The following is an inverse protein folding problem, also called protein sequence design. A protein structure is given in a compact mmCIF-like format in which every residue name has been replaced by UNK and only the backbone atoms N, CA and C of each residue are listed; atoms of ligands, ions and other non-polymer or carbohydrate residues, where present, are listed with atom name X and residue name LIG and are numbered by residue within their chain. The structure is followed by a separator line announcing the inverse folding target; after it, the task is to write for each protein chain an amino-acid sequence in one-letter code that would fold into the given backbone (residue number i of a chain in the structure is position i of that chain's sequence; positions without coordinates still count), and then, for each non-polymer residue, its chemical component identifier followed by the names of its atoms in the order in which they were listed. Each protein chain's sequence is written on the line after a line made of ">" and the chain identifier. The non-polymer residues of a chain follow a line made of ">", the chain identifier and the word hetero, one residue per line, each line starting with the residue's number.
data_IF_457996950219
#
_entry.id   IF_457996950219
#
_cell.length_a   1.000
_cell.length_b   1.000
_cell.length_c   1.000
_cell.angle_alpha   90.00
_cell.angle_beta   90.00
_cell.angle_gamma   90.00
#
_symmetry.space_group_name_H-M   'P 1'
#
loop_
_entity.id
_entity.type
_entity.pdbx_description
1 polymer ?
#
# COMPACT_ATOMS: atom_id res chain seq x y z
N UNK A 1 23.28 14.89 1.52
CA UNK A 1 22.47 13.48 2.67
C UNK A 1 21.46 13.42 1.30
N UNK A 2 21.14 12.20 0.96
CA UNK A 2 19.81 11.93 0.07
C UNK A 2 18.65 12.33 0.90
N UNK A 3 17.66 12.79 0.71
CA UNK A 3 16.33 12.73 1.48
C UNK A 3 15.57 11.91 1.07
N UNK A 4 14.75 11.33 1.52
CA UNK A 4 14.17 9.89 1.09
C UNK A 4 13.25 10.22 0.12
N UNK A 5 12.46 9.64 -0.95
CA UNK A 5 10.85 10.67 -1.59
C UNK A 5 9.83 9.97 -0.44
N UNK A 6 9.85 9.51 0.60
CA UNK A 6 9.01 9.30 1.10
C UNK A 6 9.02 7.29 2.15
N UNK A 7 8.13 7.59 3.08
CA UNK A 7 7.90 5.91 3.54
C UNK A 7 6.83 5.03 3.14
N UNK A 8 7.34 4.29 2.27
CA UNK A 8 5.82 2.83 2.05
C UNK A 8 6.00 1.94 2.95
N UNK A 9 5.26 1.65 3.67
CA UNK A 9 4.79 0.02 4.35
C UNK A 9 4.02 -1.25 3.40
N UNK A 10 4.80 -1.88 2.91
CA UNK A 10 4.45 -2.78 1.61
C UNK A 10 4.09 -4.39 2.42
N UNK A 11 2.51 -4.72 2.05
CA UNK A 11 1.90 -5.26 2.61
C UNK A 11 1.37 -6.29 1.65
N UNK A 12 2.02 -7.74 2.33
CA UNK A 12 2.00 -9.09 1.25
C UNK A 12 2.09 -10.40 1.76
N UNK A 13 1.71 -11.33 1.73
CA UNK A 13 1.65 -12.30 2.33
C UNK A 13 2.90 -13.51 1.81
N UNK A 14 2.40 -13.36 0.63
CA UNK A 14 3.83 -13.52 -0.16
C UNK A 14 4.80 -13.00 0.29
N UNK A 15 5.86 -13.86 0.52
CA UNK A 15 7.28 -13.16 0.84
C UNK A 15 7.99 -12.75 -0.46
N UNK A 16 7.99 -13.66 -1.56
CA UNK A 16 8.81 -13.18 -3.39
C UNK A 16 8.35 -11.89 -3.29
N UNK A 17 7.11 -12.02 -3.40
CA UNK A 17 6.00 -10.68 -3.84
C UNK A 17 6.17 -9.60 -3.31
N UNK A 18 6.17 -9.37 -1.88
CA UNK A 18 6.70 -8.14 -0.81
C UNK A 18 7.93 -8.09 -1.42
N UNK A 19 9.57 -9.12 -1.63
CA UNK A 19 10.01 -8.61 -1.14
C UNK A 19 10.75 -7.59 -2.34
N UNK A 20 10.02 -8.64 -3.99
CA UNK A 20 10.17 -7.33 -5.05
C UNK A 20 9.67 -6.91 -4.76
N UNK A 21 8.45 -5.80 -4.36
CA UNK A 21 7.94 -4.30 -4.42
C UNK A 21 8.83 -3.66 -3.44
N UNK A 22 9.47 -4.41 -1.94
CA UNK A 22 10.18 -3.60 -1.54
C UNK A 22 11.91 -3.31 -2.06
N UNK A 23 12.02 -4.04 -2.84
CA UNK A 23 13.61 -3.63 -3.20
C UNK A 23 13.48 -2.71 -4.55
N UNK A 24 12.10 -2.68 -5.29
CA UNK A 24 11.94 -1.78 -6.41
C UNK A 24 11.62 -0.75 -6.05
N UNK A 25 11.20 -0.23 -4.72
CA UNK A 25 10.96 0.47 -4.01
C UNK A 25 12.19 1.71 -3.38
N UNK A 26 12.92 0.49 -2.95
CA UNK A 26 14.10 1.35 -1.83
C UNK A 26 14.96 1.47 -3.33
N UNK A 27 15.23 0.86 -4.11
CA UNK A 27 16.11 1.05 -5.46
C UNK A 27 15.58 2.97 -5.82
N UNK A 28 14.36 3.33 -6.00
CA UNK A 28 13.87 4.54 -6.49
C UNK A 28 14.15 5.35 -5.51
N UNK A 29 14.28 5.11 -4.04
CA UNK A 29 15.13 6.13 -3.17
C UNK A 29 13.80 6.47 -2.11
N UNK A 30 12.98 5.22 -1.64
CA UNK A 30 11.58 5.31 -0.62
C UNK A 30 12.63 4.33 0.69
N UNK A 31 11.97 4.81 1.72
CA UNK A 31 12.18 4.07 2.86
C UNK A 31 10.90 3.57 2.79
N UNK A 32 11.57 1.56 2.89
CA UNK A 32 10.69 0.77 2.63
C UNK A 32 10.54 -0.27 4.16
N UNK A 33 9.30 -0.35 4.90
CA UNK A 33 8.97 -1.21 6.17
C UNK A 33 8.10 -2.20 5.34
N UNK A 34 8.20 -3.62 5.51
CA UNK A 34 7.23 -4.62 5.39
C UNK A 34 6.43 -5.02 6.67
N UNK A 35 4.66 -5.61 6.01
CA UNK A 35 4.22 -6.20 6.79
C UNK A 35 3.76 -7.76 6.10
N UNK A 36 3.45 -8.53 7.13
CA UNK A 36 3.14 -9.90 6.22
C UNK A 36 1.34 -10.59 6.01
N UNK A 37 0.96 -9.13 6.74
CA UNK A 37 -0.53 -9.85 6.51
C UNK A 37 -1.40 -8.65 7.12
N UNK A 38 -2.08 -8.11 6.99
CA UNK A 38 -3.46 -7.11 7.67
C UNK A 38 -3.13 -6.83 8.73
N UNK A 39 -3.67 -7.77 10.00
CA UNK A 39 -3.00 -7.68 11.31
C UNK A 39 -1.52 -6.34 11.75
N UNK A 40 -0.64 -7.59 11.00
CA UNK A 40 0.84 -6.80 11.33
C UNK A 40 0.44 -5.62 10.66
N UNK A 41 -0.02 -5.64 9.60
CA UNK A 41 -0.38 -4.12 9.04
C UNK A 41 -0.74 -2.98 9.61
N UNK A 42 -1.79 -3.01 10.51
CA UNK A 42 -2.70 -2.35 11.93
C UNK A 42 -0.94 -2.36 12.91
N UNK A 43 -0.91 -3.11 13.26
CA UNK A 43 -0.20 -3.28 14.24
C UNK A 43 1.46 -2.12 13.70
N UNK A 44 1.78 -1.95 12.68
CA UNK A 44 3.26 -1.67 12.14
C UNK A 44 3.00 -0.41 11.69
N UNK A 45 1.68 -0.38 10.90
CA UNK A 45 1.36 1.17 10.75
C UNK A 45 1.18 2.63 11.71
N UNK A 46 0.99 2.35 12.90
CA UNK A 46 1.39 3.36 14.34
C UNK A 46 2.62 3.33 14.02
N UNK A 47 3.43 2.42 14.15
CA UNK A 47 5.32 2.89 14.22
C UNK A 47 5.39 3.49 13.66
N UNK A 48 5.22 2.72 12.09
CA UNK A 48 5.97 3.56 10.84
C UNK A 48 5.76 4.62 10.42
N UNK A 49 3.96 4.98 10.49
CA UNK A 49 4.05 5.96 9.18
C UNK A 49 3.98 6.77 8.47
N UNK A 50 3.75 5.48 8.03
CA UNK A 50 4.11 5.28 6.18
C UNK A 50 3.14 6.75 5.22
N UNK A 51 3.64 7.08 4.56
CA UNK A 51 2.97 8.22 3.24
C UNK A 51 2.25 7.34 2.77
N UNK A 52 2.67 6.19 1.88
CA UNK A 52 1.57 4.80 1.17
C UNK A 52 1.94 3.42 2.01
N UNK A 53 0.72 3.23 1.65
CA UNK A 53 0.51 1.83 2.65
C UNK A 53 0.11 0.69 0.54
N UNK A 54 1.14 -0.25 0.58
CA UNK A 54 0.66 -0.87 -0.69
C UNK A 54 -0.15 -2.30 0.17
N UNK A 55 -1.19 -2.63 -0.30
CA UNK A 55 -1.80 -3.67 0.52
C UNK A 55 -2.42 -5.11 -0.73
N UNK A 56 -1.67 -5.93 -0.46
CA UNK A 56 -2.70 -7.24 -1.46
C UNK A 56 -4.23 -7.69 -0.58
N UNK A 57 -4.85 -8.04 -2.03
CA UNK A 57 -6.27 -7.96 -1.19
C UNK A 57 -6.66 -9.30 -0.57
N UNK A 58 -5.82 -10.67 -1.33
CA UNK A 58 -5.80 -12.05 -0.90
C UNK A 58 -5.18 -12.12 0.17
N UNK A 59 -4.88 -12.09 0.89
CA UNK A 59 -4.40 -12.25 2.50
C UNK A 59 -4.77 -13.12 3.50
N UNK A 60 -4.26 -14.15 4.20
CA UNK A 60 -4.82 -14.56 5.43
C UNK A 60 -5.67 -13.76 6.45
N UNK A 61 -6.40 -14.19 7.51
CA UNK A 61 -6.41 -13.62 9.02
C UNK A 61 -7.28 -12.61 8.37
N UNK A 62 -6.50 -11.25 8.18
CA UNK A 62 -7.33 -9.99 7.83
C UNK A 62 -6.80 -9.44 6.09
N UNK A 63 -7.55 -9.89 5.31
CA UNK A 63 -7.88 -9.38 4.04
C UNK A 63 -7.69 -7.78 3.60
N UNK A 64 -7.10 -7.59 2.60
CA UNK A 64 -6.69 -6.45 2.12
C UNK A 64 -7.88 -5.17 2.32
N UNK A 65 -9.38 -5.74 2.04
CA UNK A 65 -10.50 -4.89 1.97
C UNK A 65 -10.77 -4.40 3.50
N UNK A 66 -10.80 -5.33 4.35
CA UNK A 66 -10.85 -5.25 5.68
C UNK A 66 -9.92 -3.83 6.49
N UNK A 67 -8.99 -4.09 5.84
CA UNK A 67 -7.32 -3.63 6.23
C UNK A 67 -8.12 -2.17 6.03
N UNK A 68 -7.97 -2.16 4.61
CA UNK A 68 -8.09 -0.78 4.13
C UNK A 68 -9.04 -0.15 4.89
N UNK A 69 -10.18 -0.65 5.01
CA UNK A 69 -11.76 -0.20 5.65
C UNK A 69 -10.73 0.65 7.18
N UNK A 70 -10.35 -0.14 7.82
CA UNK A 70 -10.00 0.22 9.36
C UNK A 70 -8.77 1.20 9.15
N UNK A 71 -7.74 1.05 8.35
CA UNK A 71 -7.18 2.35 8.18
C UNK A 71 -7.80 3.84 8.14
N UNK A 72 -9.12 3.48 7.01
CA UNK A 72 -9.59 4.98 6.44
C UNK A 72 -10.75 5.38 7.86
N UNK A 73 -10.60 4.11 8.62
CA UNK A 73 -11.73 4.27 10.08
C UNK A 73 -10.90 5.11 11.07
N UNK A 74 -10.17 5.00 11.21
CA UNK A 74 -9.03 5.63 12.29
C UNK A 74 -8.32 7.11 12.21
N UNK A 75 -8.51 7.70 13.00
CA UNK A 75 -8.38 9.08 12.34
C UNK A 75 -6.65 9.38 12.52
N UNK A 76 -6.28 8.35 13.36
CA UNK A 76 -4.35 8.41 13.03
C UNK A 76 -4.20 8.09 11.94
N UNK A 77 -4.81 7.23 11.29
CA UNK A 77 -4.29 6.54 9.77
C UNK A 77 -5.18 6.97 8.88
N UNK A 78 -6.19 7.93 8.55
CA UNK A 78 -6.93 8.22 7.74
C UNK A 78 -6.65 8.23 6.06
N UNK A 79 -5.58 8.98 6.85
CA UNK A 79 -5.25 10.49 5.74
C UNK A 79 -3.84 9.62 4.53
N UNK A 80 -2.94 8.49 5.18
CA UNK A 80 -2.51 7.87 4.75
C UNK A 80 -2.67 7.01 2.98
N UNK A 81 -2.44 7.22 2.35
CA UNK A 81 -2.17 6.83 0.87
C UNK A 81 -2.44 5.36 0.43
N UNK A 82 -3.44 4.50 0.12
CA UNK A 82 -4.16 3.07 0.32
C UNK A 82 -3.71 3.01 -1.62
N UNK A 83 -2.97 1.81 -1.93
CA UNK A 83 -2.53 1.13 -3.19
C UNK A 83 -3.69 -0.23 -2.81
N UNK A 84 -4.26 -0.54 -3.64
CA UNK A 84 -4.76 -2.29 -3.17
C UNK A 84 -4.29 -2.96 -4.60
N UNK A 85 -3.83 -3.88 -4.30
CA UNK A 85 -3.03 -4.84 -5.20
C UNK A 85 -3.70 -6.21 -5.33
N UNK A 86 -4.66 -6.38 -6.45
CA UNK A 86 -5.17 -7.34 -6.89
C UNK A 86 -5.23 -8.48 -8.09
N UNK A 87 -5.34 -10.02 -8.01
CA UNK A 87 -5.18 -10.48 -8.93
C UNK A 87 -6.48 -10.38 -9.89
N UNK A 88 -7.86 -9.79 -9.36
CA UNK A 88 -9.52 -9.76 -9.62
C UNK A 88 -9.62 -7.74 -9.97
N UNK A 89 -9.79 -7.76 -11.16
CA UNK A 89 -10.18 -5.95 -11.20
C UNK A 89 -11.60 -5.91 -12.25
N UNK A 90 -12.21 -6.79 -11.49
CA UNK A 90 -13.73 -6.72 -11.82
C UNK A 90 -14.73 -4.86 -11.35
N UNK A 91 -15.66 -4.83 -11.87
CA UNK A 91 -16.48 -3.30 -11.54
C UNK A 91 -16.64 -3.34 -10.10
N UNK A 92 -17.22 -4.60 -9.74
CA UNK A 92 -17.29 -4.54 -8.35
C UNK A 92 -16.12 -4.37 -6.94
N UNK A 93 -15.33 -4.60 -7.89
CA UNK A 93 -14.31 -4.37 -7.14
C UNK A 93 -13.73 -3.48 -6.89
N UNK A 94 -13.85 -2.44 -8.21
CA UNK A 94 -12.73 -1.05 -7.93
C UNK A 94 -13.91 0.05 -7.36
N UNK A 95 -15.80 -0.59 -7.59
CA UNK A 95 -16.64 0.04 -6.71
C UNK A 95 -16.36 0.00 -5.58
N UNK A 96 -16.21 -1.36 -4.89
CA UNK A 96 -15.73 -1.66 -3.48
C UNK A 96 -14.85 -0.65 -2.93
N UNK A 97 -13.51 -0.09 -3.91
CA UNK A 97 -12.29 0.48 -3.16
C UNK A 97 -12.92 1.88 -3.66
N UNK A 98 -13.35 2.44 -4.10
CA UNK A 98 -14.05 3.87 -4.40
C UNK A 98 -15.00 3.66 -2.94
N UNK A 99 -15.78 3.38 -3.04
CA UNK A 99 -16.44 2.96 -1.42
C UNK A 99 -15.81 3.92 -0.64
N UNK A 100 -14.67 2.56 -0.24
CA UNK A 100 -13.83 2.64 1.30
C UNK A 100 -12.73 3.88 1.05
N UNK A 101 -12.50 4.24 -0.49
CA UNK A 101 -11.63 5.57 -0.14
C UNK A 101 -10.15 5.42 -0.81
N UNK A 102 -9.87 3.76 -1.35
CA UNK A 102 -8.77 3.89 -1.91
C UNK A 102 -8.46 4.63 -2.35
N UNK A 103 -6.74 5.21 -3.06
CA UNK A 103 -6.19 5.79 -3.77
C UNK A 103 -5.77 5.18 -5.16
N UNK A 104 -5.71 4.06 -5.51
CA UNK A 104 -5.17 3.64 -6.58
C UNK A 104 -5.10 1.90 -6.16
N UNK A 105 -5.63 1.40 -7.48
CA UNK A 105 -5.45 0.02 -7.97
C UNK A 105 -5.02 -0.71 -8.64
N UNK A 106 -4.12 -1.54 -9.09
CA UNK A 106 -3.16 -2.41 -9.51
C UNK A 106 -3.86 -3.71 -9.63
N UNK A 107 -3.59 -4.39 -10.85
CA UNK A 107 -4.04 -5.62 -11.20
C UNK A 107 -3.16 -6.17 -11.19
N UNK A 108 -2.37 -7.77 -10.27
CA UNK A 108 -1.73 -8.58 -10.80
C UNK A 108 -1.93 -9.00 -11.71
N UNK A 109 -0.64 -9.79 -12.87
CA UNK A 109 0.36 -9.00 -12.64
C UNK A 109 0.93 -8.06 -13.21
N UNK A 110 1.02 -7.60 -11.77
CA UNK A 110 1.38 -5.41 -12.69
C UNK A 110 2.90 -5.32 -12.52
N UNK A 111 3.39 -4.31 -13.98
CA UNK A 111 4.59 -4.06 -14.06
C UNK A 111 4.91 -3.45 -13.44
N UNK A 112 6.77 -3.60 -12.53
CA UNK A 112 6.96 -3.05 -10.92
C UNK A 112 6.93 -1.30 -11.49
N UNK A 113 7.18 -1.14 -13.04
CA UNK A 113 7.38 0.26 -13.33
C UNK A 113 5.96 0.82 -12.91
N UNK A 114 4.91 0.95 -12.89
CA UNK A 114 3.68 0.92 -13.06
C UNK A 114 3.06 1.37 -11.54
N UNK A 115 3.64 0.14 -10.84
CA UNK A 115 3.52 0.14 -9.42
C UNK A 115 4.78 1.43 -8.83
N UNK A 116 5.80 1.81 -9.29
CA UNK A 116 6.48 2.94 -8.92
C UNK A 116 5.95 3.86 -8.75
N UNK A 117 5.80 3.98 -10.34
CA UNK A 117 4.98 5.77 -10.82
C UNK A 117 3.41 6.06 -9.92
N UNK A 118 2.60 4.70 -9.53
CA UNK A 118 1.78 5.09 -8.55
C UNK A 118 2.28 5.63 -7.21
N UNK A 119 3.14 4.91 -6.23
CA UNK A 119 3.65 4.48 -5.51
C UNK A 119 4.12 6.58 -5.15
N UNK A 120 5.54 6.88 -6.46
CA UNK A 120 5.53 8.40 -6.43
C UNK A 120 4.89 9.07 -6.26
N UNK A 121 3.62 8.80 -7.28
CA UNK A 121 2.18 10.47 -7.22
C UNK A 121 1.73 10.22 -5.79
N UNK A 122 1.65 9.22 -5.51
CA UNK A 122 0.64 9.45 -4.13
C UNK A 122 1.63 9.60 -2.97
N UNK A 123 2.70 9.59 -3.05
CA UNK A 123 3.82 10.44 -2.04
C UNK A 123 3.79 11.68 -2.33
N UNK A 124 4.54 12.38 -3.30
CA UNK A 124 3.89 13.34 -3.41
C UNK A 124 2.84 14.29 -3.17
N UNK A 125 1.92 13.72 -3.14
CA UNK A 125 0.53 14.16 -2.77
C UNK A 125 0.44 14.01 -1.48
N UNK A 126 0.88 13.09 -0.84
CA UNK A 126 1.24 12.67 0.71
C UNK A 126 1.98 13.95 1.26
N UNK A 127 2.98 14.33 1.09
CA UNK A 127 4.09 15.24 1.30
C UNK A 127 4.13 16.42 0.72
N UNK A 128 2.76 16.97 0.18
CA UNK A 128 2.43 18.05 -0.39
C UNK A 128 1.59 18.78 1.10
N UNK A 129 0.94 18.11 1.62
CA UNK A 129 -0.08 18.54 2.53
C UNK A 129 0.32 18.65 3.56
#
# INVERSE_FOLDING_TARGET
>A
MAVARGKVLVVDDDEVIRQLIAVNLTLEGFQVETATDGEDCLDRVIEVMPDVVTLDVMMPCLDGWVTAERLRSDEATNHIKIVLITARAQEDDRRRGRSIGVDAYLTKPFDPSELISVVKRLAETAQAN
#
